data_IF_702049655473
#
_entry.id   IF_702049655473
#
_cell.length_a   1.000
_cell.length_b   1.000
_cell.length_c   1.000
_cell.angle_alpha   90.00
_cell.angle_beta   90.00
_cell.angle_gamma   90.00
#
_symmetry.space_group_name_H-M   'P 1'
#
loop_
_entity.id
_entity.type
_entity.pdbx_description
1 polymer ?
#
# COMPACT_ATOMS: atom_id res chain seq x y z
N UNK A 1 16.44 22.49 25.89
CA UNK A 1 16.43 21.58 26.34
C UNK A 1 16.49 20.13 26.27
N UNK A 2 17.60 19.78 26.03
CA UNK A 2 17.71 18.48 26.15
C UNK A 2 16.83 17.82 26.80
N UNK A 3 16.04 16.79 26.37
CA UNK A 3 14.98 16.39 27.26
C UNK A 3 16.01 15.03 28.05
N UNK A 4 15.72 14.68 29.30
CA UNK A 4 16.70 13.84 30.00
C UNK A 4 16.87 12.93 29.46
N UNK A 5 18.00 12.26 29.05
CA UNK A 5 18.42 11.35 28.21
C UNK A 5 18.09 10.02 28.97
N UNK A 6 17.92 9.45 29.99
CA UNK A 6 17.76 8.60 31.25
C UNK A 6 16.08 8.47 30.95
N UNK A 7 15.33 9.00 29.89
CA UNK A 7 13.68 8.44 29.47
C UNK A 7 14.04 6.96 29.38
N UNK A 8 12.94 5.97 29.96
CA UNK A 8 12.52 4.73 29.58
C UNK A 8 12.62 4.56 28.01
N UNK A 9 11.55 5.62 27.54
CA UNK A 9 11.37 5.53 26.22
C UNK A 9 13.19 5.72 25.16
N UNK A 10 13.94 6.26 25.73
CA UNK A 10 15.21 6.17 25.19
C UNK A 10 16.34 5.42 25.45
N UNK A 11 16.47 4.50 26.83
CA UNK A 11 17.18 4.07 27.44
C UNK A 11 17.84 2.71 26.09
N UNK A 12 16.91 2.14 25.28
CA UNK A 12 16.90 0.84 24.36
C UNK A 12 17.43 1.65 22.69
N UNK A 13 16.97 2.77 22.78
CA UNK A 13 17.92 3.46 21.45
C UNK A 13 19.52 3.71 21.31
N UNK A 14 19.52 3.68 19.84
CA UNK A 14 21.12 4.10 19.98
C UNK A 14 20.87 5.97 19.87
N UNK A 15 22.00 6.59 19.47
CA UNK A 15 22.09 8.40 19.93
C UNK A 15 21.36 8.84 18.49
N UNK A 16 21.39 8.21 17.16
CA UNK A 16 20.71 8.65 16.07
C UNK A 16 19.65 8.38 16.34
N UNK A 17 18.68 7.04 16.81
CA UNK A 17 18.00 6.93 16.80
C UNK A 17 17.03 7.88 18.63
N UNK A 18 17.65 8.14 19.35
CA UNK A 18 16.86 9.16 20.14
C UNK A 18 17.26 10.87 20.05
N UNK A 19 17.63 11.05 19.05
CA UNK A 19 17.82 12.16 18.04
C UNK A 19 16.50 12.51 17.61
N UNK A 20 16.00 11.20 16.97
CA UNK A 20 14.72 11.25 16.32
C UNK A 20 13.76 10.71 17.15
N UNK A 21 13.66 10.36 17.74
CA UNK A 21 12.38 10.44 18.84
C UNK A 21 12.53 11.56 19.58
N UNK A 22 13.56 12.51 20.22
CA UNK A 22 12.97 13.52 20.96
C UNK A 22 13.86 14.64 19.99
N UNK A 23 13.39 14.92 18.51
CA UNK A 23 13.84 15.86 17.92
C UNK A 23 12.50 17.07 18.01
N UNK A 24 13.07 17.98 18.36
CA UNK A 24 11.80 19.12 18.54
C UNK A 24 10.97 19.28 17.39
N UNK A 25 9.46 20.05 17.75
CA UNK A 25 8.44 20.17 16.93
C UNK A 25 9.25 20.70 15.52
N UNK A 26 9.43 19.85 14.61
CA UNK A 26 10.11 20.18 12.80
C UNK A 26 9.23 19.59 12.22
N UNK A 27 9.50 19.99 10.84
CA UNK A 27 9.54 18.53 9.49
C UNK A 27 10.74 17.75 9.79
N UNK A 28 10.75 16.48 9.56
CA UNK A 28 11.59 15.77 9.60
C UNK A 28 11.43 14.53 8.86
N UNK A 29 12.99 14.89 8.04
CA UNK A 29 13.33 13.13 7.09
C UNK A 29 14.32 12.31 7.84
N UNK A 30 13.68 11.10 7.89
CA UNK A 30 14.14 9.79 8.56
C UNK A 30 14.96 9.15 7.66
N UNK A 31 16.67 9.14 7.09
CA UNK A 31 16.89 8.37 6.10
C UNK A 31 17.12 7.28 6.68
N UNK A 32 16.36 6.08 6.45
CA UNK A 32 16.70 4.71 7.04
C UNK A 32 17.19 3.55 6.47
N UNK A 33 18.76 2.89 6.51
CA UNK A 33 18.67 1.76 5.83
C UNK A 33 17.89 0.75 6.72
N UNK A 34 18.50 0.06 5.82
CA UNK A 34 17.22 -1.82 6.13
C UNK A 34 17.85 -2.02 7.40
N UNK A 35 17.33 -2.65 8.14
CA UNK A 35 17.66 -2.90 9.46
C UNK A 35 17.73 -2.48 10.38
N UNK A 36 17.81 -0.52 10.29
CA UNK A 36 18.28 0.19 10.89
C UNK A 36 17.46 0.77 12.23
N UNK A 37 15.84 0.09 12.04
CA UNK A 37 15.14 0.36 13.24
C UNK A 37 13.89 1.19 12.62
N UNK A 38 13.77 1.81 11.45
CA UNK A 38 12.46 2.35 10.95
C UNK A 38 11.32 2.29 11.53
N UNK A 39 10.55 1.77 12.05
CA UNK A 39 9.53 1.27 12.59
C UNK A 39 9.61 1.56 13.73
N UNK A 40 10.48 1.30 14.70
CA UNK A 40 11.34 1.10 15.91
C UNK A 40 11.08 2.59 16.49
N UNK A 41 11.97 3.60 15.48
CA UNK A 41 12.14 5.08 16.05
C UNK A 41 10.93 5.49 15.55
N UNK A 42 10.06 5.55 14.72
CA UNK A 42 8.35 6.12 14.74
C UNK A 42 7.60 5.47 15.62
N UNK A 43 7.65 4.55 16.49
CA UNK A 43 7.01 4.20 17.30
C UNK A 43 7.04 4.79 18.74
N UNK A 44 8.43 4.60 19.07
CA UNK A 44 8.47 5.60 20.23
C UNK A 44 8.75 6.56 19.97
N UNK A 45 8.93 8.04 18.64
CA UNK A 45 8.48 9.33 18.39
C UNK A 45 6.71 9.27 18.92
N UNK A 46 5.83 8.15 18.56
CA UNK A 46 4.81 8.70 18.66
C UNK A 46 4.40 8.44 20.03
N UNK A 47 5.01 7.78 20.64
CA UNK A 47 5.23 7.46 22.41
C UNK A 47 5.70 8.52 23.08
N UNK A 48 6.87 9.50 22.65
CA UNK A 48 7.53 10.45 22.93
C UNK A 48 6.79 11.66 22.78
N UNK A 49 5.86 11.97 22.07
CA UNK A 49 4.91 13.16 21.71
C UNK A 49 3.79 13.13 22.41
N UNK A 50 3.07 11.32 23.03
CA UNK A 50 2.31 11.74 24.01
C UNK A 50 2.65 11.71 25.46
N UNK A 51 3.80 10.82 25.85
CA UNK A 51 4.07 10.94 27.40
C UNK A 51 4.96 12.12 27.65
N UNK A 52 5.84 12.67 26.97
CA UNK A 52 6.89 13.66 26.94
C UNK A 52 6.31 15.14 26.44
N UNK A 53 5.57 14.78 25.47
CA UNK A 53 5.54 15.96 24.62
C UNK A 53 3.89 16.82 25.39
N UNK A 54 3.39 15.50 25.69
CA UNK A 54 1.59 15.78 26.08
C UNK A 54 0.68 15.99 25.28
N UNK A 55 1.18 15.35 24.01
CA UNK A 55 0.28 15.79 22.71
C UNK A 55 -0.64 14.44 22.82
N UNK A 56 -2.13 14.47 22.77
CA UNK A 56 -3.19 14.36 21.99
C UNK A 56 -3.41 12.96 21.50
N UNK A 57 -3.27 12.00 21.75
CA UNK A 57 -3.47 10.78 20.69
C UNK A 57 -4.44 11.48 19.26
N UNK A 58 -5.01 12.03 19.46
CA UNK A 58 -6.04 12.50 18.52
C UNK A 58 -5.57 13.53 17.41
N UNK A 59 -4.34 14.00 18.15
CA UNK A 59 -3.35 14.68 16.74
C UNK A 59 -2.42 13.95 16.57
N UNK A 60 -2.27 12.67 16.24
CA UNK A 60 -1.23 11.90 16.06
C UNK A 60 -1.95 11.52 14.96
N UNK A 61 -1.66 11.11 13.28
CA UNK A 61 -1.83 10.47 11.84
C UNK A 61 -0.46 9.64 11.77
N UNK A 62 -1.00 8.40 12.03
CA UNK A 62 0.40 7.59 11.34
C UNK A 62 -0.12 6.97 10.37
N UNK A 63 1.37 7.09 9.19
CA UNK A 63 0.54 6.46 7.84
C UNK A 63 1.57 5.20 7.23
N UNK A 64 1.06 3.63 7.31
CA UNK A 64 1.95 3.29 6.61
C UNK A 64 1.98 2.30 5.63
N UNK A 65 2.22 1.62 4.61
CA UNK A 65 2.41 0.88 3.10
C UNK A 65 1.26 -0.41 3.32
N UNK A 66 1.34 -0.54 4.12
CA UNK A 66 1.08 -2.51 4.64
C UNK A 66 -0.25 -2.52 5.53
N UNK A 67 -1.28 -2.72 5.57
CA UNK A 67 -2.17 -3.50 6.54
C UNK A 67 -0.98 -4.14 7.39
N UNK A 68 -0.56 -5.11 7.08
CA UNK A 68 0.26 -5.69 8.10
C UNK A 68 1.48 -4.84 9.03
N UNK A 69 2.10 -3.78 7.95
CA UNK A 69 2.70 -3.33 8.92
C UNK A 69 2.06 -1.85 9.66
N UNK A 70 0.87 -1.82 9.37
CA UNK A 70 -0.47 -0.83 10.19
C UNK A 70 -0.63 -1.85 11.66
N UNK A 71 -1.08 -2.98 11.51
CA UNK A 71 -1.10 -3.92 12.66
C UNK A 71 -0.01 -4.05 13.31
N UNK A 72 1.20 -4.01 12.94
CA UNK A 72 2.22 -4.40 13.85
C UNK A 72 2.56 -2.89 14.83
N UNK A 73 2.45 -2.21 13.64
CA UNK A 73 2.32 -0.49 14.37
C UNK A 73 1.90 -0.48 15.77
N UNK A 74 0.83 -0.97 15.77
CA UNK A 74 -0.30 -0.70 16.58
C UNK A 74 -0.22 -1.68 17.88
N UNK A 75 -0.12 -2.67 17.79
CA UNK A 75 0.33 -3.71 18.63
C UNK A 75 1.81 -3.27 19.22
N UNK A 76 2.63 -2.75 18.41
CA UNK A 76 4.00 -1.89 19.11
C UNK A 76 3.57 -0.62 20.18
N UNK A 77 2.83 0.01 19.80
CA UNK A 77 1.79 0.98 20.39
C UNK A 77 1.42 0.42 21.66
N UNK A 78 0.39 -0.37 21.52
CA UNK A 78 -0.32 -0.74 22.42
C UNK A 78 0.81 -1.71 23.94
N UNK A 79 1.75 -1.60 23.17
CA UNK A 79 3.04 -2.06 24.35
C UNK A 79 3.59 -1.10 24.96
N UNK A 80 3.75 -0.14 24.75
CA UNK A 80 4.17 1.10 24.81
C UNK A 80 3.43 1.88 25.60
N UNK A 81 2.18 2.33 25.02
CA UNK A 81 1.57 3.31 25.67
C UNK A 81 0.20 2.95 26.54
N UNK A 82 -0.50 2.81 27.38
CA UNK A 82 -1.83 2.65 28.13
C UNK A 82 -2.44 3.05 27.68
N UNK A 83 -2.84 3.33 26.28
CA UNK A 83 -4.02 4.09 25.62
C UNK A 83 -5.09 3.32 25.04
N UNK A 84 -6.68 3.67 24.51
CA UNK A 84 -7.18 2.91 23.77
C UNK A 84 -6.20 3.13 22.10
N UNK A 85 -6.34 2.07 21.15
CA UNK A 85 -5.68 2.84 20.48
C UNK A 85 -6.87 2.92 19.17
N UNK A 86 -7.88 2.69 19.10
CA UNK A 86 -9.10 3.76 18.10
C UNK A 86 -9.23 4.86 18.44
N UNK A 87 -7.86 5.66 19.58
CA UNK A 87 -8.07 7.42 19.53
C UNK A 87 -7.28 8.04 18.72
N UNK A 88 -6.30 6.82 17.98
CA UNK A 88 -5.70 7.57 17.01
C UNK A 88 -6.00 6.73 15.75
N UNK A 89 -5.85 7.62 14.73
CA UNK A 89 -5.47 7.36 13.00
C UNK A 89 -4.49 7.24 12.91
N UNK A 90 -4.05 5.17 12.82
CA UNK A 90 -3.46 4.40 12.65
C UNK A 90 -3.35 3.63 11.33
N UNK A 91 -3.07 3.66 10.35
CA UNK A 91 -3.35 2.85 9.15
C UNK A 91 -2.38 3.15 7.82
N UNK A 92 -3.13 2.59 6.58
CA UNK A 92 -2.49 2.32 5.51
C UNK A 92 -3.25 3.82 4.48
N UNK A 93 -2.47 4.38 3.34
CA UNK A 93 -2.84 5.61 2.47
C UNK A 93 -4.83 5.17 2.74
N UNK A 94 -5.05 4.09 1.88
CA UNK A 94 -5.79 3.54 1.33
C UNK A 94 -6.93 3.37 2.43
N UNK A 95 -6.46 2.71 3.29
CA UNK A 95 -7.81 2.60 5.08
C UNK A 95 -8.06 3.98 5.23
N UNK A 96 -6.96 4.94 5.75
CA UNK A 96 -7.39 6.27 5.92
C UNK A 96 -8.41 6.82 4.57
N UNK A 97 -8.16 6.72 3.91
CA UNK A 97 -8.80 8.00 3.00
C UNK A 97 -10.16 7.41 2.49
N UNK A 98 -10.72 5.55 2.48
CA UNK A 98 -11.66 5.36 2.77
C UNK A 98 -12.51 5.13 4.13
N UNK A 99 -11.80 5.66 5.70
CA UNK A 99 -12.84 6.00 6.78
C UNK A 99 -12.74 7.66 6.59
N UNK A 100 -11.88 8.61 5.88
CA UNK A 100 -11.85 9.94 5.43
C UNK A 100 -13.38 10.03 4.72
N UNK A 101 -13.92 9.24 3.85
CA UNK A 101 -14.73 9.21 2.44
C UNK A 101 -15.88 8.63 3.32
N UNK A 102 -15.74 8.06 4.04
CA UNK A 102 -17.38 7.09 4.82
C UNK A 102 -17.57 8.34 5.80
N UNK A 103 -16.70 9.16 6.35
CA UNK A 103 -17.37 10.52 7.33
C UNK A 103 -17.79 11.39 6.29
N UNK A 104 -17.32 11.72 5.10
CA UNK A 104 -17.45 12.75 4.46
C UNK A 104 -18.34 12.61 3.09
N UNK A 105 -19.12 11.44 3.22
CA UNK A 105 -19.51 10.46 1.26
C UNK A 105 -20.51 11.52 0.99
N UNK A 106 -21.29 12.30 1.53
CA UNK A 106 -21.73 13.60 1.03
C UNK A 106 -20.76 14.51 0.35
N UNK A 107 -20.29 15.21 0.53
CA UNK A 107 -19.53 15.91 0.36
C UNK A 107 -18.19 15.73 -0.23
N UNK A 108 -18.28 13.85 -0.44
CA UNK A 108 -17.14 13.96 -1.40
C UNK A 108 -18.16 13.10 -2.72
N UNK A 109 -19.47 13.50 -3.05
CA UNK A 109 -20.14 13.34 -3.97
C UNK A 109 -20.70 11.70 -4.10
N UNK A 110 -20.14 10.93 -2.75
CA UNK A 110 -20.42 9.28 -2.86
C UNK A 110 -21.93 9.50 -2.45
N UNK A 111 -22.64 8.07 -2.38
CA UNK A 111 -23.54 7.33 -2.12
C UNK A 111 -22.80 6.97 -0.42
N UNK A 112 -23.95 6.91 0.66
CA UNK A 112 -23.55 6.84 2.04
C UNK A 112 -22.62 5.48 2.01
N UNK A 113 -23.68 4.26 1.53
CA UNK A 113 -23.22 2.86 1.02
C UNK A 113 -22.24 2.63 0.22
N UNK A 114 -21.47 3.35 -0.37
CA UNK A 114 -20.58 3.08 -1.84
C UNK A 114 -19.42 2.08 -1.18
N UNK A 115 -19.41 0.84 -2.57
CA UNK A 115 -18.42 0.00 -2.73
C UNK A 115 -17.13 0.39 -3.35
N UNK A 116 -16.35 -0.75 -2.86
CA UNK A 116 -14.93 -0.72 -3.40
C UNK A 116 -14.84 -1.62 -4.81
N UNK A 117 -14.14 -1.21 -5.53
CA UNK A 117 -14.01 -2.33 -6.27
C UNK A 117 -12.68 -2.87 -6.64
N UNK A 118 -12.83 -4.37 -6.68
CA UNK A 118 -11.62 -4.96 -6.78
C UNK A 118 -10.91 -5.26 -7.94
N UNK A 119 -9.35 -5.53 -8.50
CA UNK A 119 -8.69 -5.61 -9.43
C UNK A 119 -10.03 -6.37 -11.02
N UNK A 120 -10.38 -7.29 -10.50
CA UNK A 120 -10.87 -8.07 -11.16
C UNK A 120 -12.14 -7.15 -11.73
N UNK A 121 -12.71 -6.84 -10.35
CA UNK A 121 -14.22 -6.19 -11.09
C UNK A 121 -14.14 -5.37 -11.56
N UNK A 122 -13.04 -4.29 -11.37
CA UNK A 122 -12.32 -3.19 -12.40
C UNK A 122 -12.63 -3.32 -13.53
N UNK A 123 -11.57 -4.66 -14.26
CA UNK A 123 -11.19 -5.26 -14.83
C UNK A 123 -12.46 -5.23 -15.97
N UNK A 124 -13.50 -6.06 -15.53
CA UNK A 124 -15.35 -6.44 -15.83
C UNK A 124 -15.42 -5.16 -16.99
N UNK A 125 -15.89 -4.14 -15.32
CA UNK A 125 -16.47 -2.48 -15.93
C UNK A 125 -15.57 -2.50 -17.26
N UNK A 126 -13.83 -2.30 -17.45
CA UNK A 126 -13.35 -1.94 -18.58
C UNK A 126 -13.70 -2.67 -19.83
N UNK A 127 -14.05 -4.20 -19.43
CA UNK A 127 -13.94 -4.98 -20.75
C UNK A 127 -15.35 -4.84 -20.98
N UNK A 128 -16.48 -4.48 -20.16
CA UNK A 128 -17.88 -3.91 -20.95
C UNK A 128 -17.95 -2.28 -21.67
N UNK A 129 -16.69 -1.66 -21.22
CA UNK A 129 -16.85 -0.55 -21.60
C UNK A 129 -16.34 -0.96 -22.98
N UNK A 130 -15.03 -1.50 -23.59
CA UNK A 130 -14.72 -1.68 -24.40
C UNK A 130 -16.01 -1.94 -26.02
N UNK A 131 -16.86 -3.06 -24.93
CA UNK A 131 -17.70 -3.37 -26.06
C UNK A 131 -18.48 -2.19 -26.38
N UNK A 132 -19.18 -1.54 -25.32
CA UNK A 132 -20.34 -1.00 -25.59
C UNK A 132 -19.77 0.35 -26.88
N UNK A 133 -18.03 0.56 -26.85
CA UNK A 133 -17.27 1.35 -27.73
C UNK A 133 -17.15 1.53 -28.98
N UNK A 134 -17.55 -0.15 -28.60
CA UNK A 134 -17.06 -1.09 -30.20
C UNK A 134 -15.64 -1.20 -30.68
N UNK A 135 -14.98 -1.37 -29.35
CA UNK A 135 -13.34 -1.58 -29.71
C UNK A 135 -12.89 -2.54 -29.48
N UNK A 136 -11.88 -3.32 -30.09
CA UNK A 136 -11.53 -4.48 -30.16
C UNK A 136 -10.77 -4.61 -28.92
N UNK A 137 -10.60 -5.97 -28.66
CA UNK A 137 -9.86 -6.00 -26.77
C UNK A 137 -8.60 -6.63 -27.40
N UNK A 138 -8.26 -7.12 -28.33
CA UNK A 138 -7.00 -7.42 -28.99
C UNK A 138 -6.02 -6.00 -29.01
N UNK A 139 -6.31 -4.82 -29.83
CA UNK A 139 -5.74 -3.49 -29.78
C UNK A 139 -5.87 -2.87 -28.24
N UNK A 140 -6.86 -3.17 -27.65
CA UNK A 140 -7.16 -2.22 -26.47
C UNK A 140 -7.43 -2.87 -25.43
N UNK A 141 -6.18 -4.05 -25.08
CA UNK A 141 -6.01 -4.64 -23.77
C UNK A 141 -6.89 -4.26 -22.42
N UNK A 142 -8.36 -4.99 -21.86
CA UNK A 142 -8.32 -4.19 -21.29
C UNK A 142 -7.60 -3.95 -19.80
N UNK A 143 -6.35 -5.23 -19.17
CA UNK A 143 -5.22 -4.59 -18.15
C UNK A 143 -4.68 -3.64 -18.93
N UNK A 144 -4.25 -3.55 -20.13
CA UNK A 144 -3.51 -1.98 -20.24
C UNK A 144 -4.21 -0.62 -19.89
N UNK A 145 -5.28 -1.03 -20.34
CA UNK A 145 -6.63 0.01 -20.11
C UNK A 145 -6.59 0.63 -18.70
N UNK A 146 -6.91 -0.24 -17.82
CA UNK A 146 -7.08 -0.37 -16.27
C UNK A 146 -5.93 -0.18 -15.53
N UNK A 147 -4.58 -0.14 -16.18
CA UNK A 147 -3.08 0.30 -16.05
C UNK A 147 -3.63 1.67 -16.11
N UNK A 148 -3.28 1.87 -17.14
CA UNK A 148 -3.73 3.34 -17.50
C UNK A 148 -4.74 4.23 -16.58
N UNK A 149 -6.10 3.99 -16.54
CA UNK A 149 -6.79 4.50 -15.63
C UNK A 149 -6.79 4.48 -14.14
N UNK A 150 -5.39 3.64 -13.62
CA UNK A 150 -5.28 3.44 -12.40
C UNK A 150 -3.72 4.65 -11.94
N UNK A 151 -3.09 4.76 -13.40
CA UNK A 151 -1.75 5.77 -13.26
C UNK A 151 -2.07 6.99 -13.44
N UNK A 152 -3.45 7.14 -14.37
CA UNK A 152 -3.46 8.73 -14.48
C UNK A 152 -4.03 9.17 -12.67
N UNK A 153 -5.08 8.26 -12.03
CA UNK A 153 -5.25 8.45 -10.95
C UNK A 153 -4.06 8.45 -9.76
N UNK A 154 -3.21 7.88 -9.96
CA UNK A 154 -1.76 7.79 -8.59
C UNK A 154 -1.29 9.06 -8.76
N UNK A 155 -0.88 9.74 -10.32
CA UNK A 155 -1.06 10.81 -10.57
C UNK A 155 -1.82 12.02 -10.40
N UNK A 156 -3.29 11.97 -10.27
CA UNK A 156 -3.83 13.07 -9.69
C UNK A 156 -4.97 13.31 -11.11
N UNK A 157 -4.81 12.92 -11.69
CA UNK A 157 -5.23 13.47 -13.47
C UNK A 157 -6.25 12.67 -13.27
N UNK A 158 -7.41 13.65 -13.53
CA UNK A 158 -9.13 13.30 -14.22
C UNK A 158 -8.86 13.50 -16.00
N UNK A 159 -10.09 12.22 -16.18
CA UNK A 159 -10.34 12.36 -17.91
C UNK A 159 -9.98 13.43 -18.61
N UNK A 160 -10.65 14.80 -18.28
CA UNK A 160 -9.98 15.82 -18.69
C UNK A 160 -8.99 16.50 -18.66
N UNK A 161 -8.07 16.66 -18.10
CA UNK A 161 -6.75 16.81 -17.52
C UNK A 161 -5.27 16.29 -17.99
N UNK A 162 -5.89 14.86 -18.92
CA UNK A 162 -4.70 14.42 -19.37
C UNK A 162 -3.82 14.95 -21.02
N UNK A 163 -2.73 14.75 -20.17
CA UNK A 163 -1.76 15.50 -21.27
C UNK A 163 -1.31 14.69 -22.55
N UNK A 164 -1.60 15.47 -24.01
CA UNK A 164 -1.56 14.84 -25.36
C UNK A 164 -2.91 14.10 -25.72
N UNK A 165 -4.30 14.78 -25.22
CA UNK A 165 -5.36 13.96 -25.72
C UNK A 165 -5.69 14.29 -27.39
N UNK A 166 -4.83 14.95 -27.67
CA UNK A 166 -5.04 15.35 -29.23
C UNK A 166 -4.30 14.13 -29.92
N UNK A 167 -4.00 13.04 -29.49
CA UNK A 167 -3.24 11.91 -30.24
C UNK A 167 -4.70 11.19 -30.07
N UNK A 168 -4.43 10.11 -31.36
CA UNK A 168 -5.75 9.70 -31.68
C UNK A 168 -5.91 8.34 -30.39
N UNK A 169 -4.68 7.64 -30.12
CA UNK A 169 -4.61 6.90 -29.32
C UNK A 169 -4.89 6.88 -27.64
N UNK A 170 -4.50 8.27 -26.70
CA UNK A 170 -4.62 8.78 -25.92
C UNK A 170 -5.44 9.48 -26.12
N UNK A 171 -6.75 9.82 -27.07
CA UNK A 171 -7.88 10.02 -27.33
C UNK A 171 -8.78 9.13 -26.90
N UNK A 172 -8.24 7.99 -27.36
CA UNK A 172 -9.30 6.87 -27.52
C UNK A 172 -9.26 6.48 -25.54
N UNK A 173 -8.22 6.40 -25.22
CA UNK A 173 -7.80 6.12 -23.80
C UNK A 173 -8.72 6.89 -22.79
N UNK A 174 -8.78 8.39 -22.56
CA UNK A 174 -9.26 9.21 -22.53
C UNK A 174 -10.66 9.13 -22.31
N UNK A 175 -11.80 8.59 -23.49
CA UNK A 175 -12.68 8.41 -23.60
C UNK A 175 -12.76 7.14 -23.02
N UNK A 176 -12.49 5.91 -23.12
CA UNK A 176 -12.64 5.05 -22.32
C UNK A 176 -12.61 5.35 -20.35
N UNK A 177 -11.94 6.31 -20.04
CA UNK A 177 -11.75 6.88 -18.62
C UNK A 177 -12.75 7.53 -18.44
N UNK A 178 -13.34 8.16 -19.54
CA UNK A 178 -14.73 9.48 -19.21
C UNK A 178 -15.85 7.82 -19.11
N UNK A 179 -16.02 7.16 -19.59
CA UNK A 179 -16.87 6.51 -19.81
C UNK A 179 -17.08 5.23 -18.23
N UNK A 180 -15.92 5.13 -17.96
CA UNK A 180 -15.51 4.24 -16.55
C UNK A 180 -15.55 4.97 -15.55
N UNK A 181 -15.65 6.62 -15.18
CA UNK A 181 -16.04 7.29 -13.96
C UNK A 181 -17.55 7.59 -14.19
N UNK A 182 -18.10 7.58 -14.94
CA UNK A 182 -19.52 7.74 -15.52
C UNK A 182 -20.35 6.55 -15.03
N UNK A 183 -20.01 5.40 -15.51
CA UNK A 183 -20.40 3.77 -14.95
C UNK A 183 -20.32 4.13 -13.29
N UNK A 184 -18.99 4.34 -12.46
CA UNK A 184 -18.62 4.16 -11.58
C UNK A 184 -19.53 5.03 -10.75
N UNK A 185 -19.76 6.27 -10.99
CA UNK A 185 -20.45 7.07 -10.85
C UNK A 185 -21.63 7.01 -10.16
N UNK A 186 -22.43 6.48 -11.33
CA UNK A 186 -24.21 5.83 -11.48
C UNK A 186 -23.92 4.97 -10.43
N UNK A 187 -23.40 3.99 -10.62
CA UNK A 187 -23.20 2.36 -9.41
C UNK A 187 -23.28 2.88 -8.19
N UNK A 188 -22.15 3.86 -7.82
CA UNK A 188 -21.57 4.26 -6.51
C UNK A 188 -20.58 3.35 -6.30
N UNK A 189 -19.86 3.30 -7.25
CA UNK A 189 -18.58 2.09 -6.70
C UNK A 189 -17.72 3.15 -7.17
N UNK A 190 -16.57 2.63 -6.22
CA UNK A 190 -14.99 3.61 -6.92
C UNK A 190 -14.10 2.40 -6.52
N UNK A 191 -12.58 2.37 -7.22
CA UNK A 191 -11.62 1.69 -7.04
C UNK A 191 -10.95 2.32 -6.19
N UNK A 192 -9.67 1.53 -6.12
CA UNK A 192 -8.56 2.03 -5.01
C UNK A 192 -7.93 3.27 -5.24
N UNK A 193 -7.53 3.52 -6.49
CA UNK A 193 -6.93 4.68 -6.64
C UNK A 193 -7.60 5.70 -6.58
N UNK A 194 -8.78 5.68 -6.60
CA UNK A 194 -10.25 5.99 -6.63
C UNK A 194 -10.05 6.76 -4.94
N UNK A 195 -9.83 5.94 -3.88
CA UNK A 195 -9.98 6.23 -2.73
C UNK A 195 -8.91 7.32 -2.07
N UNK A 196 -8.01 7.69 -2.48
CA UNK A 196 -6.88 8.81 -2.77
C UNK A 196 -7.21 10.02 -3.19
N UNK A 197 -7.54 9.63 -4.79
CA UNK A 197 -7.81 10.97 -5.67
C UNK A 197 -9.09 11.15 -4.96
N UNK A 198 -10.17 10.81 -4.71
CA UNK A 198 -11.62 11.56 -3.98
C UNK A 198 -11.03 12.18 -3.46
N UNK A 199 -10.06 11.75 -1.99
CA UNK A 199 -10.08 12.19 -0.56
C UNK A 199 -9.34 13.50 -0.87
N UNK A 200 -8.66 13.69 -1.77
CA UNK A 200 -7.61 14.63 -1.92
C UNK A 200 -8.58 15.52 -2.61
N UNK A 201 -8.98 15.27 -3.64
CA UNK A 201 -10.23 16.68 -4.16
C UNK A 201 -11.40 16.92 -3.27
N UNK A 202 -11.68 16.08 -2.16
CA UNK A 202 -12.67 16.73 -1.16
C UNK A 202 -12.13 17.78 -0.26
N UNK A 203 -10.34 17.58 0.16
CA UNK A 203 -10.00 18.58 0.66
C UNK A 203 -9.61 19.75 -0.07
N UNK A 204 -9.45 19.86 -1.13
CA UNK A 204 -9.51 21.15 -2.19
C UNK A 204 -10.92 21.60 -2.50
N UNK A 205 -12.10 20.87 -2.61
CA UNK A 205 -13.57 21.21 -2.91
C UNK A 205 -14.25 21.98 -1.28
N UNK A 206 -13.51 21.29 -0.41
CA UNK A 206 -14.09 22.23 1.16
C UNK A 206 -12.95 21.98 1.72
N UNK A 207 -12.57 23.35 2.01
CA UNK A 207 -11.38 24.04 3.09
C UNK A 207 -11.91 23.94 4.08
N UNK A 208 -13.07 24.32 4.72
CA UNK A 208 -13.51 23.65 5.80
C UNK A 208 -13.18 22.22 6.16
N UNK A 209 -13.52 21.28 5.92
CA UNK A 209 -12.89 20.00 6.05
C UNK A 209 -11.48 19.60 6.10
N UNK A 210 -10.68 20.37 5.31
CA UNK A 210 -9.44 20.31 5.28
C UNK A 210 -8.90 20.87 6.51
N UNK A 211 -9.19 22.32 6.71
CA UNK A 211 -9.29 23.22 7.85
C UNK A 211 -9.55 22.31 9.26
N UNK A 212 -10.29 21.59 9.41
CA UNK A 212 -10.43 20.79 10.74
C UNK A 212 -9.84 19.42 10.74
N UNK A 213 -8.86 18.93 9.94
CA UNK A 213 -8.50 17.75 9.65
C UNK A 213 -6.64 18.15 9.57
N UNK A 214 -6.27 19.42 9.03
CA UNK A 214 -5.00 20.36 9.85
C UNK A 214 -5.32 20.52 10.98
N UNK A 215 -5.97 21.07 11.81
CA UNK A 215 -6.32 21.52 13.18
C UNK A 215 -6.13 20.24 14.22
N UNK A 216 -6.80 19.13 13.39
CA UNK A 216 -7.00 17.73 14.49
C UNK A 216 -5.07 16.55 14.04
N UNK A 217 -4.31 17.03 13.08
CA UNK A 217 -3.56 16.20 12.92
C UNK A 217 -2.18 16.90 13.47
N UNK A 218 -1.77 17.47 14.22
CA UNK A 218 -0.11 17.92 14.43
C UNK A 218 0.59 17.35 13.95
N UNK A 219 0.18 16.35 14.53
CA UNK A 219 1.57 15.39 14.22
C UNK A 219 1.68 14.24 12.97
N UNK A 220 2.28 14.16 12.03
CA UNK A 220 1.75 13.24 10.65
C UNK A 220 3.19 12.40 10.46
N UNK A 221 3.28 11.58 10.89
CA UNK A 221 4.41 10.71 10.58
C UNK A 221 4.05 9.36 9.33
N UNK A 222 4.41 9.06 8.58
CA UNK A 222 4.87 8.03 7.90
C UNK A 222 6.02 7.39 7.57
N UNK A 223 5.64 6.01 7.34
CA UNK A 223 6.65 5.03 7.24
C UNK A 223 6.56 5.02 6.07
N UNK A 224 7.59 4.14 5.25
CA UNK A 224 8.24 3.60 4.21
C UNK A 224 7.56 4.59 2.94
N UNK A 225 8.52 5.90 2.96
CA UNK A 225 7.85 6.86 2.30
C UNK A 225 8.18 6.74 1.18
N UNK A 226 9.53 6.30 0.24
CA UNK A 226 10.32 5.91 -0.69
C UNK A 226 9.27 4.96 -1.93
N UNK A 227 8.03 4.70 -1.51
CA UNK A 227 7.23 3.78 -1.62
C UNK A 227 5.56 4.80 -2.15
N UNK A 228 5.65 5.85 -1.76
CA UNK A 228 4.71 7.02 -2.08
C UNK A 228 4.37 7.30 -3.87
N UNK A 229 3.30 7.31 -4.12
CA UNK A 229 3.01 8.24 -4.95
C UNK A 229 2.73 9.33 -5.34
N UNK A 230 2.19 9.78 -6.51
CA UNK A 230 2.29 11.60 -6.33
C UNK A 230 0.93 12.30 -5.57
N UNK A 231 0.05 11.08 -5.79
CA UNK A 231 -1.20 11.50 -4.86
C UNK A 231 -1.27 11.44 -3.79
N UNK A 232 -0.49 10.36 -2.90
CA UNK A 232 -0.68 10.04 -1.68
C UNK A 232 0.69 11.56 -1.33
N UNK A 233 1.55 11.33 -1.82
CA UNK A 233 2.82 12.96 -0.99
C UNK A 233 1.33 14.32 -1.41
N UNK A 234 1.18 13.99 -2.58
CA UNK A 234 -0.19 15.69 -2.52
C UNK A 234 -1.10 15.70 -1.30
N UNK A 235 -1.67 14.70 -1.24
CA UNK A 235 -2.66 14.63 0.08
C UNK A 235 -1.93 15.01 1.43
N UNK A 236 -0.85 14.36 1.67
CA UNK A 236 0.12 14.70 3.03
C UNK A 236 0.28 16.31 2.50
N UNK A 237 0.82 16.67 2.06
CA UNK A 237 1.10 18.01 1.55
C UNK A 237 0.40 18.97 2.01
N UNK A 238 -1.07 18.56 1.67
CA UNK A 238 -2.02 19.32 2.24
C UNK A 238 -2.34 19.27 3.50
N UNK A 239 -2.88 17.98 4.01
CA UNK A 239 -2.73 17.90 5.58
C UNK A 239 -1.43 18.90 6.37
N UNK A 240 -0.32 19.15 5.83
CA UNK A 240 0.42 19.68 6.46
C UNK A 240 1.05 20.87 6.32
N UNK A 241 0.03 21.80 5.44
CA UNK A 241 0.05 23.12 5.26
C UNK A 241 -0.22 24.09 6.07
N UNK A 242 -0.14 23.66 7.25
CA UNK A 242 -0.50 24.58 8.65
C UNK A 242 0.32 24.83 9.68
N UNK A 243 -0.21 24.44 10.84
CA UNK A 243 0.44 24.07 11.89
C UNK A 243 1.01 23.34 12.38
N UNK A 244 1.09 22.15 11.26
CA UNK A 244 1.42 20.62 11.34
C UNK A 244 3.24 19.86 11.34
N UNK A 245 3.17 18.98 11.45
CA UNK A 245 4.79 18.30 11.77
C UNK A 245 4.41 17.39 10.85
N UNK A 246 5.21 17.38 9.70
CA UNK A 246 5.46 16.12 9.10
C UNK A 246 6.75 15.24 9.45
N UNK A 247 6.79 14.16 9.65
CA UNK A 247 7.75 12.73 9.78
C UNK A 247 7.76 12.18 8.71
N UNK A 248 8.70 12.01 7.78
CA UNK A 248 8.92 11.17 6.68
C UNK A 248 10.03 9.85 6.94
N UNK A 249 9.37 8.92 7.34
CA UNK A 249 10.97 7.70 7.39
C UNK A 249 10.78 7.18 6.26
N UNK A 250 11.80 6.92 5.26
CA UNK A 250 12.04 6.13 4.52
C UNK A 250 13.87 5.72 4.13
N UNK A 251 13.39 4.96 3.08
CA UNK A 251 14.82 4.26 2.51
C UNK A 251 14.84 4.19 0.95
N UNK A 252 15.33 5.12 0.51
CA UNK A 252 15.56 5.43 -1.53
C UNK A 252 15.84 4.01 -1.78
N UNK A 253 16.93 3.64 -1.18
CA UNK A 253 18.04 2.12 -1.75
C UNK A 253 16.86 1.02 -1.74
N UNK A 254 15.56 0.95 -0.95
CA UNK A 254 14.62 0.07 -1.02
C UNK A 254 13.25 0.27 -1.56
N UNK A 255 13.27 1.04 -2.18
CA UNK A 255 12.95 1.85 -3.60
C UNK A 255 12.12 0.51 -4.78
N UNK A 256 11.17 -0.39 -4.43
CA UNK A 256 10.80 -1.08 -5.65
C UNK A 256 9.39 -1.44 -6.01
N UNK A 257 8.79 -0.52 -5.74
CA UNK A 257 7.63 -0.39 -6.28
C UNK A 257 7.03 0.64 -6.93
N UNK A 258 8.45 1.20 -7.72
CA UNK A 258 8.20 2.07 -9.29
C UNK A 258 6.97 1.48 -10.15
N UNK A 259 7.13 0.45 -10.65
CA UNK A 259 6.22 0.06 -10.79
C UNK A 259 4.73 -0.14 -10.94
N UNK A 260 3.98 0.27 -9.37
CA UNK A 260 3.01 1.01 -8.86
C UNK A 260 2.97 1.99 -8.67
N UNK A 261 3.62 2.86 -9.49
CA UNK A 261 3.59 4.31 -9.42
C UNK A 261 4.26 5.55 -8.55
N UNK A 262 4.99 4.47 -7.43
CA UNK A 262 5.80 4.93 -6.24
C UNK A 262 6.79 5.56 -6.92
N UNK A 263 7.51 7.06 -6.32
CA UNK A 263 8.50 7.63 -6.27
C UNK A 263 9.34 8.03 -5.71
N UNK A 264 10.77 7.80 -6.04
CA UNK A 264 11.37 8.42 -5.04
C UNK A 264 11.34 9.75 -4.83
N UNK A 265 11.58 10.18 -5.93
CA UNK A 265 11.62 11.85 -5.83
C UNK A 265 10.58 12.60 -5.13
N UNK A 266 9.39 11.98 -5.00
CA UNK A 266 8.98 12.56 -3.34
C UNK A 266 10.31 12.60 -2.37
N UNK A 267 11.37 12.67 -1.99
CA UNK A 267 11.47 12.50 -1.02
C UNK A 267 12.56 13.56 -1.25
N UNK A 268 13.04 14.28 -2.31
CA UNK A 268 13.46 15.65 -2.85
C UNK A 268 12.29 16.61 -2.84
N UNK A 269 11.39 16.40 -3.16
CA UNK A 269 10.22 16.84 -3.14
C UNK A 269 10.12 17.52 -1.87
N UNK A 270 9.57 16.57 -0.72
CA UNK A 270 9.70 16.95 0.46
C UNK A 270 10.97 17.82 0.97
N UNK A 271 12.15 17.51 0.63
CA UNK A 271 12.84 18.43 0.78
C UNK A 271 13.03 20.00 0.76
N UNK A 272 12.50 20.12 -0.48
CA UNK A 272 12.35 21.35 -1.44
C UNK A 272 11.04 22.11 -0.57
N UNK A 273 9.91 20.71 -0.46
CA UNK A 273 8.46 21.57 -0.26
C UNK A 273 8.59 22.36 1.36
N UNK A 274 9.29 21.91 2.27
CA UNK A 274 9.49 21.70 3.56
C UNK A 274 10.83 22.07 3.76
N UNK A 275 11.57 23.44 3.52
CA UNK A 275 13.11 24.03 3.38
C UNK A 275 13.22 24.04 5.31
N UNK A 276 12.67 23.92 6.26
CA UNK A 276 13.24 24.31 7.73
C UNK A 276 13.14 22.59 8.30
N UNK A 277 13.03 21.26 7.47
CA UNK A 277 13.29 19.93 7.20
C UNK A 277 14.50 19.65 8.15
N UNK A 278 14.49 18.96 9.34
CA UNK A 278 15.71 18.21 9.82
C UNK A 278 15.97 17.14 9.19
N UNK A 279 17.31 16.60 8.31
CA UNK A 279 17.48 15.16 7.84
C UNK A 279 18.12 14.84 9.24
N UNK A 280 17.64 13.17 9.33
CA UNK A 280 18.80 12.39 10.50
C UNK A 280 18.88 10.88 9.37
N UNK A 281 20.03 10.28 9.21
CA UNK A 281 19.96 9.10 9.16
C UNK A 281 20.60 8.00 10.33
N UNK A 282 19.70 7.17 9.66
CA UNK A 282 19.56 5.72 10.90
C UNK A 282 20.78 4.70 9.97
N UNK A 283 22.15 4.69 9.94
CA UNK A 283 23.14 3.42 9.22
C UNK A 283 23.44 2.49 10.02
N UNK A 284 22.99 2.41 10.78
CA UNK A 284 23.46 1.22 12.08
C UNK A 284 22.48 0.37 12.12
N UNK A 285 22.63 -1.02 11.16
CA UNK A 285 22.13 -1.94 11.32
C UNK A 285 22.52 -3.20 12.31
N UNK A 286 21.03 -3.47 12.56
CA UNK A 286 20.79 -4.44 13.95
C UNK A 286 20.16 -6.12 13.32
N UNK A 287 19.77 -5.92 12.02
CA UNK A 287 18.99 -7.68 11.24
C UNK A 287 20.51 -8.36 10.80
N UNK A 288 20.99 -7.54 10.13
CA UNK A 288 22.10 -8.32 9.22
C UNK A 288 23.70 -8.50 9.65
N UNK A 289 24.34 -9.66 9.69
CA UNK A 289 25.70 -9.80 9.92
C UNK A 289 26.83 -8.71 9.03
N UNK A 290 27.95 -9.04 9.31
CA UNK A 290 29.05 -7.79 8.50
C UNK A 290 29.35 -8.12 7.41
N UNK A 291 29.19 -9.40 6.38
CA UNK A 291 29.19 -10.02 5.54
C UNK A 291 28.41 -10.13 4.75
N UNK A 292 27.09 -10.11 5.22
CA UNK A 292 25.60 -9.78 4.29
C UNK A 292 25.81 -8.18 3.91
N UNK A 293 26.20 -7.05 5.34
CA UNK A 293 26.50 -5.69 4.78
C UNK A 293 27.42 -5.68 3.86
N UNK A 294 28.65 -6.20 3.67
CA UNK A 294 29.33 -5.72 2.90
C UNK A 294 29.07 -6.01 0.91
N UNK A 295 28.46 -7.17 1.36
CA UNK A 295 27.68 -7.51 -0.08
C UNK A 295 26.69 -6.63 -0.70
N UNK A 296 25.48 -6.27 0.06
CA UNK A 296 24.29 -5.41 -0.09
C UNK A 296 25.29 -4.02 -0.66
N UNK A 297 25.76 -3.44 0.60
CA UNK A 297 26.85 -2.14 -0.09
C UNK A 297 27.15 -1.81 -0.65
N UNK A 298 27.85 -3.28 -1.26
CA UNK A 298 28.62 -3.50 -2.93
C UNK A 298 27.68 -2.97 -4.16
N UNK A 299 26.61 -4.30 -4.18
CA UNK A 299 25.60 -4.08 -5.24
C UNK A 299 24.96 -2.68 -5.23
N UNK A 300 24.16 -2.20 -3.98
CA UNK A 300 23.45 -0.98 -4.11
C UNK A 300 24.48 0.23 -4.81
N UNK A 301 25.99 0.44 -4.71
CA UNK A 301 26.20 1.18 -5.02
C UNK A 301 26.34 1.70 -6.46
N UNK A 302 25.95 0.43 -7.59
CA UNK A 302 25.60 0.95 -8.69
C UNK A 302 24.37 1.43 -9.00
N UNK A 303 23.57 1.81 -8.31
CA UNK A 303 21.95 2.66 -8.37
C UNK A 303 22.64 4.07 -8.52
N UNK A 304 22.44 5.07 -9.56
CA UNK A 304 22.54 6.04 -9.57
C UNK A 304 21.10 7.30 -8.90
N UNK A 305 21.75 8.23 -7.97
CA UNK A 305 20.70 9.37 -8.06
C UNK A 305 20.78 8.81 -6.17
N UNK A 306 21.68 8.03 -5.32
CA UNK A 306 21.24 7.81 -4.20
C UNK A 306 21.36 9.33 -3.23
N UNK A 307 20.59 9.48 -2.03
CA UNK A 307 20.53 10.12 -1.44
C UNK A 307 21.93 10.07 -0.36
N UNK A 308 22.39 8.77 -0.62
CA UNK A 308 24.20 8.65 0.14
C UNK A 308 24.10 8.02 1.60
N UNK A 309 23.89 7.00 1.60
CA UNK A 309 24.55 6.48 3.47
C UNK A 309 24.93 5.19 2.64
N UNK A 310 25.57 4.01 4.41
CA UNK A 310 26.57 3.17 4.62
C UNK A 310 26.00 2.83 5.60
N UNK A 311 25.56 1.84 5.82
CA UNK A 311 25.13 0.44 6.39
C UNK A 311 26.34 -0.39 7.16
N UNK A 312 26.23 -0.60 8.46
CA UNK A 312 27.46 -0.98 9.39
C UNK A 312 26.72 -1.46 10.18
N UNK A 313 27.63 -2.78 11.28
CA UNK A 313 27.29 -3.42 11.94
C UNK A 313 27.84 -3.57 13.21
N UNK A 314 27.62 -3.54 14.37
CA UNK A 314 28.31 -3.85 15.84
C UNK A 314 28.37 -5.38 15.78
N UNK A 315 27.54 -6.10 14.86
CA UNK A 315 27.32 -7.21 15.33
C UNK A 315 28.52 -8.13 14.67
N UNK A 316 29.04 -9.91 14.72
CA UNK A 316 30.03 -10.33 13.80
C UNK A 316 29.75 -10.30 12.58
N UNK A 317 30.92 -10.62 11.89
CA UNK A 317 31.34 -11.15 10.62
C UNK A 317 29.99 -11.63 10.21
N UNK A 318 29.64 -12.99 10.86
CA UNK A 318 28.96 -13.79 10.52
C UNK A 318 29.37 -15.07 9.23
N UNK A 319 28.99 -16.02 8.60
CA UNK A 319 28.99 -16.75 7.59
C UNK A 319 28.94 -16.38 6.25
N UNK A 320 29.71 -16.29 5.66
CA UNK A 320 29.82 -16.15 3.84
C UNK A 320 28.88 -16.63 3.40
N UNK A 321 28.53 -16.06 2.41
CA UNK A 321 27.31 -16.60 1.57
C UNK A 321 27.51 -17.02 0.34
N UNK A 322 26.99 -18.13 0.58
CA UNK A 322 26.55 -19.87 -0.08
C UNK A 322 26.22 -19.41 -1.58
N UNK A 323 26.56 -19.71 -2.54
CA UNK A 323 26.24 -19.86 -4.33
C UNK A 323 25.95 -21.55 -4.65
N UNK A 324 24.61 -21.65 -4.77
CA UNK A 324 24.69 -22.50 -5.75
C UNK A 324 23.79 -22.41 -7.09
N UNK A 325 24.42 -23.01 -7.88
CA UNK A 325 24.09 -23.06 -9.68
C UNK A 325 22.87 -23.79 -9.52
N UNK A 326 21.88 -24.37 -10.03
CA UNK A 326 21.49 -25.55 -10.10
C UNK A 326 21.02 -25.53 -11.42
N UNK A 327 20.92 -27.03 -11.88
CA UNK A 327 20.56 -27.12 -13.63
C UNK A 327 19.46 -27.33 -13.68
N UNK A 328 18.34 -27.44 -12.57
CA UNK A 328 16.83 -27.11 -13.09
C UNK A 328 15.66 -26.56 -11.25
N UNK A 329 14.97 -26.08 -11.65
CA UNK A 329 13.93 -25.73 -10.10
C UNK A 329 13.63 -27.16 -9.19
N UNK A 330 13.76 -28.13 -9.87
CA UNK A 330 13.92 -29.46 -8.85
C UNK A 330 15.26 -29.77 -8.14
N UNK A 331 16.31 -29.43 -8.96
CA UNK A 331 17.61 -29.09 -8.09
C UNK A 331 18.09 -28.76 -7.25
N UNK A 332 17.54 -26.99 -7.28
CA UNK A 332 17.12 -25.87 -6.43
C UNK A 332 16.79 -26.35 -5.57
N UNK A 333 15.39 -26.74 -5.40
CA UNK A 333 14.77 -27.72 -4.13
C UNK A 333 14.91 -28.95 -3.58
N UNK A 334 16.07 -29.58 -3.94
CA UNK A 334 16.71 -30.13 -3.66
C UNK A 334 17.81 -29.53 -2.74
N UNK A 335 18.17 -29.04 -3.28
CA UNK A 335 19.81 -28.01 -2.50
C UNK A 335 18.77 -26.91 -1.35
N UNK A 336 17.81 -27.04 -1.36
CA UNK A 336 17.35 -25.96 -0.08
C UNK A 336 16.87 -26.58 0.99
N UNK A 337 15.74 -27.56 0.70
CA UNK A 337 15.55 -29.05 1.53
C UNK A 337 16.92 -29.09 2.20
N UNK A 338 17.99 -29.67 1.42
CA UNK A 338 18.88 -30.32 2.03
C UNK A 338 19.61 -29.36 3.36
N UNK A 339 19.47 -28.08 2.99
CA UNK A 339 20.21 -26.74 3.79
C UNK A 339 19.53 -26.71 5.14
N UNK A 340 17.75 -26.69 4.57
CA UNK A 340 17.13 -26.51 5.65
C UNK A 340 17.14 -27.30 6.95
N UNK A 341 17.25 -28.98 6.45
CA UNK A 341 18.34 -30.26 7.19
C UNK A 341 19.23 -30.37 7.94
N UNK A 342 19.83 -29.57 7.51
CA UNK A 342 21.12 -29.59 8.09
C UNK A 342 20.96 -28.45 9.20
N UNK A 343 20.10 -27.47 8.90
CA UNK A 343 20.02 -26.65 9.94
C UNK A 343 19.18 -26.91 10.95
N UNK A 344 18.29 -27.91 11.14
CA UNK A 344 17.30 -28.05 11.67
C UNK A 344 18.48 -29.06 12.21
N UNK A 345 19.42 -29.90 11.91
CA UNK A 345 20.16 -30.99 12.88
C UNK A 345 21.12 -29.61 13.99
N UNK A 346 21.15 -28.81 13.60
CA UNK A 346 22.29 -27.65 14.09
C UNK A 346 21.27 -27.03 15.07
N UNK A 347 19.92 -27.60 15.64
CA UNK A 347 18.97 -26.88 16.37
C UNK A 347 18.36 -25.50 15.90
N UNK A 348 18.52 -25.16 14.37
CA UNK A 348 17.78 -24.42 13.76
C UNK A 348 16.12 -24.54 14.02
N UNK A 349 15.16 -23.57 14.60
CA UNK A 349 13.61 -24.28 14.28
C UNK A 349 13.16 -23.75 13.02
N UNK A 350 11.67 -24.36 12.46
CA UNK A 350 11.28 -24.17 11.03
C UNK A 350 11.41 -22.96 11.04
N UNK A 351 10.49 -22.11 12.19
CA UNK A 351 10.48 -20.87 12.11
C UNK A 351 11.58 -19.69 12.26
N UNK A 352 12.66 -20.18 12.36
CA UNK A 352 13.91 -19.20 11.97
C UNK A 352 14.79 -19.25 10.22
N UNK A 353 13.57 -19.94 9.70
CA UNK A 353 14.50 -20.08 8.14
C UNK A 353 13.03 -19.45 7.31
N UNK A 354 13.91 -18.68 6.19
CA UNK A 354 12.85 -18.31 5.66
C UNK A 354 13.58 -18.59 3.61
N UNK A 355 12.64 -18.85 2.97
CA UNK A 355 12.96 -19.06 1.63
C UNK A 355 12.10 -17.91 0.38
N UNK A 356 12.81 -17.17 0.15
CA UNK A 356 12.64 -16.04 -0.90
C UNK A 356 12.64 -16.55 -2.23
N UNK A 357 11.71 -16.39 -2.79
CA UNK A 357 11.68 -16.14 -4.19
C UNK A 357 11.17 -14.63 -5.24
N UNK A 358 11.40 -14.42 -6.51
CA UNK A 358 11.48 -13.57 -7.21
C UNK A 358 9.19 -13.71 -7.79
N UNK A 359 8.97 -14.87 -7.93
CA UNK A 359 8.09 -15.06 -8.21
C UNK A 359 6.95 -16.15 -7.97
N UNK A 360 5.56 -15.82 -7.61
CA UNK A 360 5.09 -17.10 -6.77
C UNK A 360 4.65 -18.46 -7.74
N UNK A 361 5.55 -18.07 -8.70
CA UNK A 361 5.50 -19.80 -9.78
C UNK A 361 6.52 -20.42 -9.26
N UNK A 362 7.31 -20.03 -8.39
CA UNK A 362 8.34 -20.44 -8.46
C UNK A 362 7.48 -21.49 -6.42
N UNK A 363 6.68 -20.93 -5.91
CA UNK A 363 6.42 -21.48 -4.85
C UNK A 363 6.06 -22.91 -5.13
N UNK A 364 5.34 -22.68 -6.33
CA UNK A 364 4.77 -24.82 -6.48
C UNK A 364 6.04 -25.80 -6.13
N UNK A 365 7.17 -25.58 -6.55
CA UNK A 365 8.13 -26.89 -6.36
C UNK A 365 8.92 -26.82 -5.17
N UNK A 366 9.16 -25.83 -4.73
CA UNK A 366 9.44 -25.56 -3.02
C UNK A 366 8.82 -26.19 -2.37
N UNK A 367 7.34 -25.77 -2.77
CA UNK A 367 6.09 -26.86 -1.43
C UNK A 367 6.03 -28.30 -1.63
N UNK A 368 5.68 -28.05 -2.81
CA UNK A 368 5.61 -29.71 -3.23
C UNK A 368 7.31 -30.55 -2.66
N UNK A 369 8.18 -29.64 -2.60
CA UNK A 369 9.59 -30.29 -1.72
C UNK A 369 9.34 -30.45 -0.35
N UNK A 370 9.10 -29.66 0.33
CA UNK A 370 9.21 -29.32 1.59
C UNK A 370 7.67 -30.22 2.25
N UNK A 371 6.79 -30.59 1.66
CA UNK A 371 5.61 -31.62 1.94
C UNK A 371 6.21 -32.78 1.58
N UNK A 372 7.17 -33.41 0.47
CA UNK A 372 7.93 -34.47 0.33
C UNK A 372 8.95 -34.44 1.66
N UNK A 373 9.47 -33.95 2.34
CA UNK A 373 10.42 -33.59 3.05
C UNK A 373 9.87 -33.60 4.70
N UNK A 374 8.49 -33.20 4.77
CA UNK A 374 7.79 -33.35 5.38
C UNK A 374 8.06 -32.28 6.84
N UNK A 375 8.80 -31.21 6.20
CA UNK A 375 8.88 -29.58 7.16
C UNK A 375 8.13 -28.99 6.91
N UNK A 376 7.33 -28.30 7.77
CA UNK A 376 5.90 -27.56 8.44
C UNK A 376 6.26 -26.46 7.88
N UNK A 377 5.84 -25.94 6.78
CA UNK A 377 6.16 -24.23 6.08
C UNK A 377 4.70 -23.52 6.26
N UNK A 378 5.01 -21.81 6.07
CA UNK A 378 3.72 -21.38 5.61
C UNK A 378 4.07 -20.01 4.56
N UNK A 379 3.48 -19.79 3.93
CA UNK A 379 3.35 -19.18 2.62
C UNK A 379 2.97 -17.63 3.07
N UNK A 380 3.81 -16.76 2.55
CA UNK A 380 3.56 -15.42 2.51
C UNK A 380 3.25 -14.59 0.77
N UNK A 381 2.37 -14.25 1.00
CA UNK A 381 2.00 -13.34 -0.27
C UNK A 381 1.32 -14.60 -1.31
N UNK A 382 1.28 -15.56 -1.11
CA UNK A 382 0.22 -16.37 -2.19
C UNK A 382 -1.01 -15.69 -1.85
N UNK A 383 -2.07 -16.30 -2.96
CA UNK A 383 -3.61 -15.86 -3.08
C UNK A 383 -4.02 -15.76 -1.74
N UNK A 384 -4.42 -15.14 -0.94
CA UNK A 384 -4.95 -14.65 -0.10
C UNK A 384 -6.49 -15.07 -0.13
N UNK A 385 -6.81 -15.61 1.22
CA UNK A 385 -8.24 -16.94 1.27
C UNK A 385 -9.63 -15.69 0.64
N UNK A 386 -9.66 -14.64 0.98
CA UNK A 386 -10.88 -13.41 0.21
C UNK A 386 -10.26 -13.32 -1.78
N UNK A 387 -9.08 -13.63 -1.89
CA UNK A 387 -8.82 -13.28 -3.21
C UNK A 387 -9.17 -14.76 -4.27
N UNK A 388 -9.20 -15.91 -3.32
CA UNK A 388 -10.14 -17.56 -4.27
C UNK A 388 -11.76 -17.04 -4.99
N UNK A 389 -11.60 -17.88 -5.80
CA UNK A 389 -12.54 -17.31 -6.51
C UNK A 389 -14.02 -18.08 -6.12
N UNK A 390 -14.02 -19.08 -5.20
CA UNK A 390 -15.52 -19.37 -5.04
C UNK A 390 -15.87 -18.38 -3.65
N UNK A 391 -14.52 -18.13 -2.58
CA UNK A 391 -15.01 -16.74 -1.84
C UNK A 391 -15.20 -15.67 -2.19
N UNK A 392 -14.68 -15.20 -3.53
CA UNK A 392 -14.84 -14.16 -3.82
C UNK A 392 -16.92 -14.29 -4.63
N UNK A 393 -17.08 -15.42 -5.13
CA UNK A 393 -18.51 -15.58 -5.32
C UNK A 393 -18.98 -15.62 -4.14
N UNK A 394 -19.10 -16.00 -2.91
CA UNK A 394 -19.85 -15.98 -1.76
C UNK A 394 -19.69 -14.89 -1.36
N UNK A 395 -18.67 -13.92 -1.43
CA UNK A 395 -18.76 -12.70 -0.83
C UNK A 395 -19.39 -11.90 -1.94
N UNK A 396 -19.65 -11.63 -3.27
CA UNK A 396 -20.90 -11.51 -4.33
C UNK A 396 -21.99 -11.86 -3.63
N UNK A 397 -22.91 -12.80 -3.19
CA UNK A 397 -23.85 -12.85 -2.79
C UNK A 397 -24.56 -12.17 -1.64
N UNK A 398 -23.39 -12.19 -0.46
CA UNK A 398 -23.46 -11.18 0.30
C UNK A 398 -23.92 -9.54 0.11
N UNK A 399 -23.03 -9.91 -0.36
CA UNK A 399 -22.63 -8.01 -1.34
C UNK A 399 -24.36 -7.70 -1.71
N UNK A 400 -24.89 -8.64 -2.81
CA UNK A 400 -26.29 -8.63 -3.20
C UNK A 400 -27.20 -8.42 -1.69
N UNK A 401 -27.15 -9.05 -1.37
CA UNK A 401 -27.92 -8.93 -0.05
C UNK A 401 -28.15 -7.91 0.68
N UNK A 402 -27.02 -7.43 1.17
CA UNK A 402 -26.48 -5.94 1.66
C UNK A 402 -27.09 -4.97 0.77
N UNK A 403 -27.14 -4.66 -0.50
CA UNK A 403 -27.65 -4.22 -1.73
C UNK A 403 -27.52 -4.30 -2.95
N UNK A 404 -28.93 -4.31 -3.22
CA UNK A 404 -29.54 -4.96 -4.34
C UNK A 404 -29.18 -4.15 -5.94
N UNK A 405 -28.71 -2.71 -5.46
CA UNK A 405 -27.96 -2.07 -6.70
C UNK A 405 -26.39 -2.55 -6.87
N UNK A 406 -25.53 -3.41 -6.39
CA UNK A 406 -24.21 -3.84 -7.12
C UNK A 406 -24.64 -4.40 -7.85
N UNK A 407 -24.34 -3.89 -9.30
CA UNK A 407 -24.52 -4.40 -10.49
C UNK A 407 -22.92 -4.86 -10.88
N UNK A 408 -22.03 -5.26 -10.33
CA UNK A 408 -20.73 -5.88 -10.54
C UNK A 408 -20.76 -7.40 -9.63
N UNK A 409 -21.58 -7.19 -8.58
CA UNK A 409 -21.81 -8.25 -7.51
C UNK A 409 -22.44 -9.09 -8.50
N UNK A 410 -24.16 -8.64 -8.58
CA UNK A 410 -24.82 -9.52 -9.66
C UNK A 410 -24.72 -10.22 -10.92
N UNK A 411 -23.63 -9.47 -12.02
CA UNK A 411 -23.07 -9.99 -13.21
C UNK A 411 -21.94 -11.37 -12.25
N UNK A 412 -21.35 -11.30 -11.20
CA UNK A 412 -20.37 -12.32 -10.60
C UNK A 412 -20.98 -13.61 -10.46
N UNK A 413 -22.53 -13.37 -10.25
CA UNK A 413 -23.25 -14.61 -9.65
C UNK A 413 -24.45 -15.38 -9.80
N UNK A 414 -24.72 -14.15 -11.06
CA UNK A 414 -26.07 -14.51 -11.75
C UNK A 414 -25.80 -15.75 -12.26
N UNK A 415 -25.23 -16.43 -13.28
CA UNK A 415 -24.99 -17.54 -13.76
C UNK A 415 -23.89 -18.47 -12.57
N UNK A 416 -23.24 -18.41 -12.01
CA UNK A 416 -22.78 -19.00 -10.44
C UNK A 416 -23.37 -19.82 -9.45
N UNK A 417 -24.02 -20.82 -9.06
CA UNK A 417 -23.96 -21.92 -9.88
C UNK A 417 -24.65 -21.66 -11.12
N UNK A 418 -24.72 -22.63 -12.22
CA UNK A 418 -24.74 -22.34 -13.70
C UNK A 418 -26.37 -22.47 -13.51
N UNK A 419 -26.93 -21.45 -14.30
CA UNK A 419 -28.54 -21.25 -13.91
C UNK A 419 -29.51 -20.68 -15.43
N UNK A 420 -28.35 -21.36 -16.27
CA UNK A 420 -28.73 -21.05 -17.99
C UNK A 420 -28.90 -19.51 -18.33
N UNK A 421 -27.97 -18.58 -17.31
CA UNK A 421 -28.18 -17.07 -17.88
C UNK A 421 -26.82 -16.94 -18.73
N UNK A 422 -27.06 -16.76 -20.24
CA UNK A 422 -25.49 -16.77 -21.06
C UNK A 422 -25.83 -15.49 -21.33
N UNK A 423 -24.30 -14.95 -22.04
CA UNK A 423 -24.07 -13.57 -22.21
C UNK A 423 -24.98 -13.09 -23.00
N UNK A 424 -26.08 -13.32 -23.70
CA UNK A 424 -27.57 -12.87 -24.56
C UNK A 424 -28.29 -12.31 -23.66
N UNK A 425 -29.09 -13.29 -22.76
CA UNK A 425 -29.90 -13.03 -21.34
C UNK A 425 -28.78 -11.59 -20.77
N UNK A 426 -27.66 -11.53 -20.34
CA UNK A 426 -27.05 -10.49 -20.06
C UNK A 426 -27.11 -9.47 -20.59
N UNK A 427 -26.90 -9.44 -21.80
CA UNK A 427 -26.95 -8.24 -22.79
C UNK A 427 -28.23 -7.89 -22.62
N UNK A 428 -29.50 -8.72 -22.58
CA UNK A 428 -30.68 -7.73 -22.94
C UNK A 428 -31.33 -7.25 -21.05
N UNK A 429 -30.57 -8.06 -20.22
CA UNK A 429 -30.45 -7.23 -18.63
C UNK A 429 -30.15 -6.06 -18.71
N UNK A 430 -29.34 -5.86 -19.69
CA UNK A 430 -27.94 -4.79 -19.27
C UNK A 430 -28.73 -3.59 -20.44
N UNK A 431 -29.08 -4.18 -21.46
CA UNK A 431 -30.04 -2.56 -22.09
C UNK A 431 -31.32 -2.03 -21.56
N UNK A 432 -32.31 -3.29 -20.96
CA UNK A 432 -33.16 -2.84 -19.76
C UNK A 432 -32.74 -2.15 -19.08
N UNK A 433 -31.75 -2.52 -18.06
CA UNK A 433 -31.58 -1.61 -17.07
C UNK A 433 -31.16 -0.51 -17.20
N UNK A 434 -30.60 -0.26 -18.43
CA UNK A 434 -29.94 0.89 -19.26
C UNK A 434 -31.33 2.19 -19.44
N UNK A 435 -31.52 1.27 -20.05
CA UNK A 435 -32.67 2.38 -20.63
C UNK A 435 -34.10 2.92 -19.74
N UNK A 436 -34.02 1.95 -18.51
CA UNK A 436 -35.12 2.68 -17.50
C UNK A 436 -34.20 3.27 -16.39
N UNK A 437 -32.75 3.17 -16.55
CA UNK A 437 -32.08 3.86 -15.08
C UNK A 437 -32.09 2.89 -13.75
N UNK A 438 -32.27 2.15 -14.19
CA UNK A 438 -31.94 0.60 -13.01
C UNK A 438 -31.37 -0.15 -12.67
N UNK A 439 -31.02 -0.48 -11.13
CA UNK A 439 -29.89 -1.80 -11.67
C UNK A 439 -30.13 -2.92 -12.27
N UNK A 440 -29.13 -4.11 -12.25
CA UNK A 440 -29.51 -5.06 -13.34
C UNK A 440 -30.24 -6.10 -12.55
N UNK A 441 -30.10 -6.27 -11.04
CA UNK A 441 -31.35 -7.05 -10.06
C UNK A 441 -32.72 -6.57 -10.25
N UNK A 442 -32.79 -5.13 -10.23
CA UNK A 442 -34.20 -4.81 -10.83
C UNK A 442 -34.66 -5.25 -12.27
N UNK A 443 -33.94 -5.09 -12.93
CA UNK A 443 -34.33 -5.82 -14.73
C UNK A 443 -34.55 -6.64 -14.64
N UNK A 444 -34.07 -7.79 -13.65
CA UNK A 444 -33.58 -9.32 -14.33
C UNK A 444 -35.33 -9.62 -13.20
#
# INVERSE_FOLDING_TARGET
MLSNPNHHLLKSLNEAQQQVVAAAQSHLLVLAGAGSGKTRVLVHRIAWLINVENISPHNILAVTFTNKAAGEMRQRLENLLDIPMRLMWVGTFHGLAHRLLRQHWEAAGLPQAFQILDSDDQYRVIKRILVSLNLDETQWAPKKVQWFINQQKDDGIRPNQVPNANDPYTKTLVRIYQSYEEICTRNGVIDFAELILRSYELFIKNPDILHHYQERFRHILVDEFQDTNTIQYAWLKLLSSGKNYLMIVGDDDQSIYGWRGARVKNIQDFIRDFPDNQVIRLEQNYRSTGVILAASNALITHNDGRLGKKLWSNGGQGDLISLYGAFNDLDEARFIINQIKQGLKKELRPNEVAVLYRSNAQSRVLEEALISAQIPYRIYGGLRFFERAEIKDALAYLRLIANRNDDPAFERIVNTPTRGIGDQTLQMLRLEARSQGISLWQAA
#
